data_IF_756521705271
#
_entry.id   IF_756521705271
#
_cell.length_a   1.000
_cell.length_b   1.000
_cell.length_c   1.000
_cell.angle_alpha   90.00
_cell.angle_beta   90.00
_cell.angle_gamma   90.00
#
_symmetry.space_group_name_H-M   'P 1'
#
loop_
_entity.id
_entity.type
_entity.pdbx_description
1 polymer ?
#
# COMPACT_ATOMS: atom_id res chain seq x y z
N UNK A 1 -18.24 33.96 -20.24
CA UNK A 1 -17.62 32.47 -20.81
C UNK A 1 -16.85 31.86 -19.47
N UNK A 2 -17.52 30.62 -18.96
CA UNK A 2 -16.32 29.55 -17.99
C UNK A 2 -15.51 28.72 -18.60
N UNK A 3 -14.71 28.57 -18.47
CA UNK A 3 -13.51 27.49 -19.02
C UNK A 3 -12.93 26.19 -17.60
N UNK A 4 -13.74 25.11 -18.06
CA UNK A 4 -13.32 24.35 -16.79
C UNK A 4 -12.25 23.11 -17.63
N UNK A 5 -11.72 22.72 -16.11
CA UNK A 5 -10.66 21.85 -16.68
C UNK A 5 -10.56 21.12 -15.90
N UNK A 6 -9.95 19.22 -15.90
CA UNK A 6 -10.03 18.44 -15.32
C UNK A 6 -8.35 17.32 -15.53
N UNK A 7 -7.65 17.53 -14.49
CA UNK A 7 -6.64 16.69 -15.27
C UNK A 7 -6.01 15.29 -13.80
N UNK A 8 -5.14 14.62 -14.47
CA UNK A 8 -4.39 13.64 -14.14
C UNK A 8 -3.09 14.31 -13.48
N UNK A 9 -2.63 13.98 -11.93
CA UNK A 9 -0.87 14.51 -11.79
C UNK A 9 -0.43 13.37 -11.28
N UNK A 10 0.98 13.19 -11.69
CA UNK A 10 1.67 12.28 -11.00
C UNK A 10 1.90 12.52 -9.52
N UNK A 11 1.82 11.32 -9.02
CA UNK A 11 1.27 11.32 -7.78
C UNK A 11 2.99 11.71 -6.49
N UNK A 12 3.69 11.30 -7.08
CA UNK A 12 4.79 11.91 -6.90
C UNK A 12 5.57 12.97 -6.82
N UNK A 13 5.21 13.08 -8.23
CA UNK A 13 5.63 14.74 -8.37
C UNK A 13 4.94 15.85 -7.49
N UNK A 14 3.65 15.47 -7.59
CA UNK A 14 2.67 16.40 -6.45
C UNK A 14 3.28 16.25 -5.08
N UNK A 15 3.58 15.38 -4.76
CA UNK A 15 3.57 15.09 -2.80
C UNK A 15 4.94 15.98 -2.66
N UNK A 16 6.64 15.50 -3.80
CA UNK A 16 7.29 16.47 -3.64
C UNK A 16 7.39 18.46 -3.86
N UNK A 17 6.16 18.55 -5.08
CA UNK A 17 6.13 19.90 -4.96
C UNK A 17 5.47 20.57 -3.66
N UNK A 18 4.32 19.43 -3.09
CA UNK A 18 3.93 20.09 -1.79
C UNK A 18 4.51 20.52 -0.88
N UNK A 19 5.62 19.20 -0.64
CA UNK A 19 6.93 19.21 0.47
C UNK A 19 7.65 20.47 0.25
N UNK A 20 7.95 20.80 -1.00
CA UNK A 20 9.00 21.90 -1.40
C UNK A 20 8.37 23.19 -1.13
N UNK A 21 7.40 23.27 -1.52
CA UNK A 21 6.25 24.72 -1.30
C UNK A 21 5.74 25.13 0.47
N UNK A 22 6.07 23.82 1.09
CA UNK A 22 4.79 24.06 2.12
C UNK A 22 3.42 24.13 1.90
N UNK A 23 3.25 23.76 0.67
CA UNK A 23 2.16 23.70 0.24
C UNK A 23 0.87 22.44 0.43
N UNK A 24 0.20 22.39 1.65
CA UNK A 24 -1.20 21.24 1.62
C UNK A 24 -2.72 21.71 1.56
N UNK A 25 -3.17 20.96 0.10
CA UNK A 25 -4.57 21.69 0.16
C UNK A 25 -5.06 20.13 0.03
N UNK A 26 -6.54 19.87 0.27
CA UNK A 26 -7.25 19.17 -0.19
C UNK A 26 -7.03 18.49 -1.70
N UNK A 27 -6.56 18.98 -2.49
CA UNK A 27 -6.40 18.98 -3.55
C UNK A 27 -4.78 18.26 -4.12
N UNK A 28 -3.78 18.49 -3.41
CA UNK A 28 -3.00 17.98 -2.99
C UNK A 28 -2.58 17.09 -2.53
N UNK A 29 -3.49 16.75 -1.37
CA UNK A 29 -3.45 15.64 -0.67
C UNK A 29 -4.43 13.76 -1.12
N UNK A 30 -5.36 14.43 -2.39
CA UNK A 30 -5.57 13.46 -3.05
C UNK A 30 -4.86 12.93 -4.01
N UNK A 31 -4.51 14.18 -4.82
CA UNK A 31 -3.41 13.89 -6.14
C UNK A 31 -2.24 12.86 -5.62
N UNK A 32 -1.35 13.13 -4.66
CA UNK A 32 -0.63 12.81 -3.85
C UNK A 32 -0.65 10.91 -3.70
N UNK A 33 -1.98 10.69 -2.85
CA UNK A 33 -2.27 9.04 -2.96
C UNK A 33 -2.81 8.61 -4.19
N UNK A 34 -2.73 9.40 -5.86
CA UNK A 34 -3.22 8.35 -6.93
C UNK A 34 -4.38 8.73 -6.81
N UNK A 35 -5.26 9.13 -8.14
CA UNK A 35 -6.02 8.74 -8.46
C UNK A 35 -6.35 8.15 -9.93
N UNK A 36 -7.73 7.97 -10.56
CA UNK A 36 -7.71 7.05 -11.88
C UNK A 36 -7.39 8.26 -12.99
N UNK A 37 -6.55 7.66 -13.54
CA UNK A 37 -6.43 8.67 -15.12
C UNK A 37 -7.70 8.45 -16.00
N UNK A 38 -8.40 7.72 -15.59
CA UNK A 38 -9.64 7.71 -16.67
C UNK A 38 -11.03 8.42 -15.85
N UNK A 39 -10.74 9.44 -14.77
CA UNK A 39 -11.78 9.67 -13.98
C UNK A 39 -11.63 11.15 -14.31
N UNK A 40 -10.81 12.06 -15.06
CA UNK A 40 -10.86 12.90 -15.26
C UNK A 40 -12.15 13.80 -16.72
N UNK A 41 -12.05 12.48 -17.54
CA UNK A 41 -12.81 12.93 -18.13
C UNK A 41 -14.30 13.27 -17.99
N UNK A 42 -14.78 11.74 -17.16
CA UNK A 42 -15.98 11.85 -16.53
C UNK A 42 -16.34 12.78 -15.25
N UNK A 43 -15.46 13.06 -14.64
CA UNK A 43 -15.21 14.39 -13.40
C UNK A 43 -15.61 15.73 -14.36
N UNK A 44 -15.40 15.81 -15.58
CA UNK A 44 -15.30 17.42 -16.60
C UNK A 44 -16.68 17.17 -16.89
N UNK A 45 -16.98 16.20 -17.80
CA UNK A 45 -18.52 16.00 -18.00
C UNK A 45 -19.49 16.25 -17.44
N UNK A 46 -19.49 15.43 -16.15
CA UNK A 46 -20.80 15.77 -15.08
C UNK A 46 -20.52 17.15 -14.42
N UNK A 47 -19.51 17.94 -14.57
CA UNK A 47 -19.54 19.01 -13.97
C UNK A 47 -19.70 20.00 -14.92
N UNK A 48 -19.91 19.55 -15.99
CA UNK A 48 -20.75 20.08 -17.10
C UNK A 48 -21.95 20.27 -17.24
N UNK A 49 -22.45 18.83 -16.75
CA UNK A 49 -23.34 19.06 -16.81
C UNK A 49 -24.61 19.55 -15.80
N UNK A 50 -23.98 19.60 -14.66
CA UNK A 50 -24.37 20.22 -13.38
C UNK A 50 -24.43 21.82 -13.83
N UNK A 51 -23.07 22.11 -14.17
CA UNK A 51 -23.44 23.53 -14.35
C UNK A 51 -24.87 24.09 -15.59
N UNK A 52 -25.03 23.33 -16.59
CA UNK A 52 -25.89 23.11 -17.07
C UNK A 52 -27.29 23.61 -16.84
N UNK A 53 -27.32 22.28 -16.14
CA UNK A 53 -28.60 22.12 -14.99
C UNK A 53 -28.95 23.29 -14.30
N UNK A 54 -28.18 23.58 -13.54
CA UNK A 54 -28.24 24.35 -12.56
C UNK A 54 -28.20 26.23 -12.86
N UNK A 55 -27.20 26.19 -13.47
CA UNK A 55 -27.21 27.71 -14.00
C UNK A 55 -27.57 28.37 -15.14
N UNK A 56 -28.30 27.15 -16.27
CA UNK A 56 -28.36 27.87 -17.72
C UNK A 56 -27.36 27.34 -18.28
N UNK A 57 -27.58 27.58 -19.57
CA UNK A 57 -26.30 28.16 -20.83
C UNK A 57 -26.18 26.53 -21.40
N UNK A 58 -25.31 26.75 -22.22
CA UNK A 58 -25.11 25.53 -23.39
C UNK A 58 -23.44 25.40 -23.41
N UNK A 59 -22.74 24.39 -23.41
CA UNK A 59 -21.71 24.13 -24.29
C UNK A 59 -20.96 24.88 -25.27
N UNK A 60 -20.03 25.58 -25.35
CA UNK A 60 -19.92 26.24 -27.02
C UNK A 60 -18.48 25.35 -27.82
N UNK A 61 -18.43 24.13 -27.07
CA UNK A 61 -17.16 23.61 -27.62
C UNK A 61 -17.27 21.99 -27.52
N UNK A 62 -17.09 20.57 -28.03
CA UNK A 62 -16.58 19.69 -27.39
C UNK A 62 -15.11 19.56 -26.50
N UNK A 63 -15.22 18.61 -26.17
CA UNK A 63 -13.69 18.80 -25.17
C UNK A 63 -13.45 18.03 -25.92
N UNK A 64 -11.78 18.48 -24.94
CA UNK A 64 -10.31 18.43 -25.81
C UNK A 64 -9.56 17.22 -24.92
N UNK A 65 -9.35 16.39 -24.97
CA UNK A 65 -8.72 15.58 -24.21
C UNK A 65 -7.22 15.05 -24.42
N UNK A 66 -5.95 15.57 -24.06
CA UNK A 66 -5.06 14.87 -24.24
C UNK A 66 -4.43 14.36 -23.28
N UNK A 67 -3.98 12.80 -23.70
CA UNK A 67 -3.28 11.45 -22.78
C UNK A 67 -2.49 11.19 -23.51
N UNK A 68 -1.68 12.00 -23.84
CA UNK A 68 -0.61 11.10 -24.59
C UNK A 68 0.50 9.82 -23.95
N UNK A 69 0.71 9.60 -22.73
CA UNK A 69 1.18 8.57 -22.23
C UNK A 69 0.11 7.66 -21.51
N UNK A 70 -0.88 6.91 -22.34
CA UNK A 70 -1.60 5.99 -21.31
C UNK A 70 -1.03 5.17 -20.06
N UNK A 71 -1.63 5.46 -18.92
CA UNK A 71 -1.26 4.47 -17.47
C UNK A 71 -2.21 3.15 -17.94
N UNK A 72 -1.38 2.24 -18.14
CA UNK A 72 -2.26 1.01 -18.28
C UNK A 72 -2.52 -0.07 -16.78
N UNK A 73 -3.81 -0.65 -16.87
CA UNK A 73 -4.35 -1.38 -15.69
C UNK A 73 -3.08 -2.45 -14.91
N UNK A 74 -2.93 -1.94 -13.51
CA UNK A 74 -1.62 -3.34 -13.23
C UNK A 74 -2.24 -4.94 -13.41
N UNK A 75 -1.04 -5.64 -13.88
CA UNK A 75 -1.58 -7.37 -13.89
C UNK A 75 -1.28 -8.14 -13.33
N UNK A 76 -1.56 -8.43 -12.13
CA UNK A 76 -1.47 -9.33 -11.03
C UNK A 76 -1.40 -10.63 -11.43
N UNK A 77 -0.34 -11.71 -11.05
CA UNK A 77 -0.58 -13.09 -10.91
C UNK A 77 -0.42 -13.45 -9.57
N UNK A 78 -1.75 -14.89 -9.23
CA UNK A 78 -2.08 -14.40 -7.69
C UNK A 78 -2.23 -16.25 -8.20
N UNK A 79 -1.34 -17.25 -7.17
CA UNK A 79 -1.62 -18.20 -6.90
C UNK A 79 -2.40 -18.74 -5.70
N UNK A 80 -3.37 -20.09 -5.68
CA UNK A 80 -4.27 -20.27 -4.83
C UNK A 80 -3.62 -20.73 -3.54
N UNK A 81 -2.72 -21.75 -3.91
CA UNK A 81 -1.19 -21.52 -2.47
C UNK A 81 -1.07 -20.31 -1.86
N UNK A 82 -1.00 -19.59 -2.31
CA UNK A 82 -0.48 -18.49 -1.23
C UNK A 82 -1.71 -17.68 -1.13
N UNK A 83 -3.22 -18.03 -1.35
CA UNK A 83 -3.79 -17.15 -0.63
C UNK A 83 -4.06 -17.86 0.56
N UNK A 84 -3.77 -19.47 0.56
CA UNK A 84 -4.30 -20.55 1.97
C UNK A 84 -3.31 -20.05 2.45
N UNK A 85 -1.81 -19.53 1.64
CA UNK A 85 -0.78 -19.50 3.40
C UNK A 85 -0.84 -18.53 3.73
N UNK A 86 -1.10 -17.47 2.94
CA UNK A 86 -1.00 -16.47 3.81
C UNK A 86 -2.52 -15.41 4.67
N UNK A 87 -3.57 -16.50 4.02
CA UNK A 87 -5.04 -16.33 5.76
C UNK A 87 -4.80 -17.41 6.50
N UNK A 88 -4.05 -18.66 6.05
CA UNK A 88 -4.03 -19.42 7.14
C UNK A 88 -5.46 -20.49 6.74
N UNK A 89 -5.73 -20.16 5.97
CA UNK A 89 -7.17 -20.98 5.71
C UNK A 89 -7.44 -20.97 4.38
N UNK A 90 -7.76 -22.11 3.59
CA UNK A 90 -8.37 -22.90 2.61
C UNK A 90 -9.66 -22.72 2.05
N UNK A 91 -9.91 -21.64 1.20
CA UNK A 91 -11.24 -20.65 0.91
C UNK A 91 -11.89 -21.21 -0.27
N UNK A 92 -13.14 -21.44 -0.38
CA UNK A 92 -13.84 -21.57 -2.17
C UNK A 92 -13.64 -20.70 -3.21
N UNK A 93 -12.71 -21.04 -3.84
CA UNK A 93 -12.02 -20.71 -5.22
C UNK A 93 -12.95 -20.06 -5.82
N UNK A 94 -14.72 -20.33 -5.68
CA UNK A 94 -15.38 -19.63 -6.61
C UNK A 94 -15.73 -18.48 -6.35
N UNK A 95 -16.12 -18.75 -4.52
CA UNK A 95 -16.68 -17.31 -3.32
C UNK A 95 -15.11 -16.50 -3.79
N UNK A 96 -14.20 -17.03 -3.90
CA UNK A 96 -12.94 -15.65 -4.16
C UNK A 96 -13.55 -14.94 -5.43
N UNK A 97 -13.58 -15.67 -6.40
CA UNK A 97 -13.36 -14.91 -7.73
C UNK A 97 -14.85 -14.81 -7.57
N UNK A 98 -15.76 -14.67 -7.40
CA UNK A 98 -16.83 -13.90 -7.23
C UNK A 98 -17.37 -12.72 -6.52
N UNK A 99 -16.05 -12.46 -5.78
CA UNK A 99 -15.62 -11.55 -4.53
C UNK A 99 -14.71 -10.70 -5.17
N UNK A 100 -13.58 -10.80 -5.71
CA UNK A 100 -12.92 -10.12 -6.88
C UNK A 100 -14.22 -9.44 -8.38
N UNK A 101 -14.47 -10.22 -8.60
CA UNK A 101 -15.77 -9.81 -9.93
C UNK A 101 -16.61 -8.72 -9.19
N UNK A 102 -17.00 -8.85 -8.18
CA UNK A 102 -17.55 -7.28 -6.88
C UNK A 102 -17.07 -6.39 -6.75
N UNK A 103 -15.50 -6.51 -6.94
CA UNK A 103 -14.41 -5.87 -6.74
C UNK A 103 -14.03 -5.33 -7.98
N UNK A 104 -14.93 -5.24 -9.59
CA UNK A 104 -14.05 -4.81 -10.26
C UNK A 104 -12.78 -5.40 -11.00
N UNK A 105 -12.33 -6.72 -10.30
CA UNK A 105 -11.25 -7.23 -11.15
C UNK A 105 -11.18 -8.34 -12.39
N UNK A 106 -10.59 -8.15 -13.29
CA UNK A 106 -10.85 -8.79 -14.69
C UNK A 106 -10.18 -10.09 -14.18
N UNK A 107 -10.69 -11.33 -14.13
CA UNK A 107 -9.46 -12.31 -14.00
C UNK A 107 -9.70 -13.13 -15.47
N UNK A 108 -8.51 -13.69 -15.41
CA UNK A 108 -7.79 -14.08 -16.83
C UNK A 108 -6.88 -15.29 -16.40
N UNK A 109 -6.51 -16.06 -17.43
CA UNK A 109 -5.91 -17.31 -16.75
C UNK A 109 -5.92 -18.12 -15.71
N UNK A 110 -7.18 -18.32 -15.44
CA UNK A 110 -7.68 -19.32 -14.57
C UNK A 110 -7.23 -20.98 -15.03
N UNK A 111 -6.47 -21.41 -13.72
CA UNK A 111 -6.04 -22.90 -13.79
C UNK A 111 -5.75 -23.11 -12.41
N UNK A 112 -5.59 -24.53 -12.40
CA UNK A 112 -5.41 -25.24 -11.00
C UNK A 112 -4.26 -24.87 -10.12
N UNK A 113 -3.33 -23.47 -10.45
CA UNK A 113 -1.91 -23.22 -10.48
C UNK A 113 -2.52 -21.94 -9.12
N UNK A 114 -3.64 -20.62 -9.92
CA UNK A 114 -3.84 -19.61 -9.69
C UNK A 114 -4.63 -18.89 -11.41
N UNK A 115 -4.26 -17.95 -11.28
CA UNK A 115 -5.13 -16.39 -12.34
C UNK A 115 -4.26 -15.20 -12.26
N UNK A 116 -4.63 -14.52 -13.22
CA UNK A 116 -4.26 -13.14 -13.20
C UNK A 116 -5.79 -12.27 -13.28
N UNK A 117 -5.18 -11.47 -12.49
CA UNK A 117 -6.15 -10.38 -11.94
C UNK A 117 -5.91 -9.12 -12.77
N UNK A 118 -6.44 -8.35 -13.60
CA UNK A 118 -6.53 -7.28 -13.69
C UNK A 118 -7.05 -6.14 -12.76
N UNK A 119 -6.36 -5.05 -12.68
CA UNK A 119 -6.97 -4.02 -11.49
C UNK A 119 -7.24 -3.00 -12.22
N UNK A 120 -8.43 -2.46 -11.69
CA UNK A 120 -9.07 -0.92 -12.64
C UNK A 120 -8.29 -0.25 -11.64
N UNK A 121 -7.80 1.11 -12.50
CA UNK A 121 -7.09 2.17 -12.57
C UNK A 121 -7.19 2.91 -11.39
N UNK A 122 -8.51 3.02 -10.86
CA UNK A 122 -8.97 3.58 -9.49
C UNK A 122 -8.38 2.95 -8.29
N UNK A 123 -7.79 1.84 -8.38
CA UNK A 123 -7.52 0.69 -6.91
C UNK A 123 -5.79 1.49 -7.26
N UNK A 124 -5.28 2.26 -7.02
CA UNK A 124 -3.66 2.81 -7.33
C UNK A 124 -2.73 1.88 -6.15
N UNK A 125 -3.61 1.32 -5.20
CA UNK A 125 -3.28 0.76 -3.54
C UNK A 125 -2.76 -0.72 -4.42
N UNK A 126 -3.38 -1.65 -5.55
CA UNK A 126 -3.52 -2.56 -5.06
C UNK A 126 -2.58 -3.02 -6.88
N UNK A 127 -0.92 -3.62 -6.22
CA UNK A 127 -0.27 -3.48 -7.26
C UNK A 127 0.72 -4.89 -7.40
N UNK A 128 0.44 -5.51 -6.45
CA UNK A 128 1.00 -7.28 -5.81
C UNK A 128 0.02 -7.87 -5.42
N UNK A 129 0.46 -9.12 -5.99
CA UNK A 129 -0.03 -10.39 -5.09
C UNK A 129 -0.69 -10.33 -3.71
N UNK A 130 -0.13 -9.83 -2.77
CA UNK A 130 -0.36 -9.67 -1.43
C UNK A 130 -1.26 -8.90 -0.99
N UNK A 131 -1.66 -7.39 -1.91
CA UNK A 131 -2.70 -6.09 -2.13
C UNK A 131 -3.92 -6.83 -2.03
N UNK A 132 -3.87 -8.02 -3.31
CA UNK A 132 -5.01 -8.83 -3.63
C UNK A 132 -5.46 -9.66 -2.47
N UNK A 133 -5.00 -10.43 -2.01
CA UNK A 133 -4.84 -11.45 -0.71
C UNK A 133 -5.81 -10.95 0.45
N UNK A 134 -4.69 -9.39 0.43
CA UNK A 134 -5.27 -8.71 1.62
C UNK A 134 -6.84 -8.33 1.09
N UNK A 135 -7.54 -7.59 0.00
CA UNK A 135 -8.62 -7.51 -0.15
C UNK A 135 -9.50 -8.80 0.26
N UNK A 136 -9.11 -10.05 -0.19
CA UNK A 136 -9.95 -11.22 -0.02
C UNK A 136 -9.82 -11.65 1.46
N UNK A 137 -9.04 -11.12 2.44
CA UNK A 137 -9.12 -11.27 3.85
C UNK A 137 -10.29 -10.26 4.67
N UNK A 138 -9.79 -9.32 4.23
CA UNK A 138 -10.74 -7.86 4.69
C UNK A 138 -12.51 -8.10 4.17
N UNK A 139 -12.47 -9.01 3.34
CA UNK A 139 -13.82 -9.03 2.42
C UNK A 139 -14.63 -10.71 3.55
N UNK A 140 -13.59 -11.13 3.83
CA UNK A 140 -13.61 -12.58 4.56
C UNK A 140 -14.16 -12.21 5.84
N UNK A 141 -13.48 -10.90 6.10
CA UNK A 141 -13.20 -10.52 7.51
C UNK A 141 -12.37 -11.26 8.64
N UNK A 142 -11.85 -10.67 9.67
CA UNK A 142 -10.51 -11.20 9.72
C UNK A 142 -11.06 -11.67 11.20
N UNK A 143 -12.14 -11.55 12.11
CA UNK A 143 -12.80 -12.30 12.92
C UNK A 143 -13.33 -13.44 12.71
N UNK A 144 -13.57 -13.78 11.59
CA UNK A 144 -14.14 -15.21 10.57
C UNK A 144 -12.42 -16.12 10.37
N UNK A 145 -11.86 -15.60 11.17
CA UNK A 145 -10.27 -16.44 10.86
C UNK A 145 -10.07 -17.45 12.05
N UNK A 146 -9.99 -18.66 12.44
CA UNK A 146 -10.14 -19.20 13.52
C UNK A 146 -8.03 -19.26 13.97
N UNK A 147 -8.48 -18.71 15.30
CA UNK A 147 -6.61 -18.83 15.77
C UNK A 147 -6.25 -20.23 15.64
N UNK A 148 -5.16 -20.55 15.75
CA UNK A 148 -4.71 -22.08 15.85
C UNK A 148 -4.19 -21.66 17.28
N UNK A 149 -4.86 -22.96 17.83
CA UNK A 149 -4.69 -22.62 19.32
C UNK A 149 -3.59 -23.40 19.74
N UNK A 150 -2.85 -24.14 18.58
CA UNK A 150 -1.40 -24.66 18.78
C UNK A 150 -0.25 -24.28 17.77
N UNK A 151 0.64 -23.08 18.52
CA UNK A 151 1.98 -23.17 17.96
C UNK A 151 2.52 -24.06 16.96
N UNK A 152 2.85 -23.68 16.22
CA UNK A 152 3.74 -25.75 15.18
C UNK A 152 4.81 -26.10 15.81
N UNK A 153 4.97 -26.94 16.22
CA UNK A 153 6.09 -27.68 16.88
C UNK A 153 7.26 -27.32 16.27
N UNK A 154 7.31 -27.21 14.80
CA UNK A 154 8.55 -27.04 14.30
C UNK A 154 9.55 -25.61 15.08
N UNK A 155 8.28 -24.75 14.97
CA UNK A 155 8.87 -23.44 15.53
C UNK A 155 9.78 -23.68 16.84
N UNK A 156 9.75 -24.09 17.73
CA UNK A 156 9.99 -24.35 18.94
C UNK A 156 11.66 -25.26 18.90
N UNK A 157 11.63 -26.34 17.59
CA UNK A 157 12.50 -27.27 17.89
C UNK A 157 13.80 -27.05 17.68
N UNK A 158 14.31 -25.83 17.04
CA UNK A 158 15.73 -25.59 17.37
C UNK A 158 15.95 -24.26 17.37
N UNK A 159 16.66 -24.10 18.78
CA UNK A 159 17.04 -22.54 18.98
C UNK A 159 18.78 -22.60 18.93
N UNK A 160 18.66 -21.42 18.14
CA UNK A 160 19.98 -21.06 17.52
C UNK A 160 21.24 -21.20 18.75
N UNK A 161 22.12 -21.73 18.79
CA UNK A 161 23.39 -22.05 19.53
C UNK A 161 24.55 -21.22 19.01
N UNK A 162 25.09 -19.86 20.14
CA UNK A 162 24.23 -19.46 21.24
C UNK A 162 23.27 -18.58 20.88
N UNK A 163 22.16 -19.15 21.92
CA UNK A 163 20.76 -17.96 21.94
C UNK A 163 21.34 -17.16 22.18
N UNK A 164 20.86 -15.88 21.09
CA UNK A 164 21.14 -14.54 21.31
C UNK A 164 20.35 -13.69 22.81
N UNK A 165 19.42 -14.26 22.49
CA UNK A 165 18.74 -13.51 23.59
C UNK A 165 19.59 -13.73 25.12
N UNK A 166 19.40 -15.23 25.53
CA UNK A 166 20.10 -15.55 26.18
C UNK A 166 21.90 -14.80 27.22
N UNK A 167 22.75 -14.93 25.79
CA UNK A 167 23.81 -13.87 25.66
C UNK A 167 23.53 -12.69 25.85
N UNK A 168 22.56 -11.52 25.53
CA UNK A 168 22.22 -10.65 25.70
C UNK A 168 21.94 -9.80 27.23
N UNK A 169 21.03 -10.68 27.75
CA UNK A 169 20.67 -10.95 28.90
C UNK A 169 21.86 -10.99 30.14
N UNK A 170 22.59 -11.98 29.91
CA UNK A 170 24.00 -11.75 30.55
C UNK A 170 24.64 -10.88 30.27
N UNK A 171 24.86 -10.24 29.44
CA UNK A 171 26.02 -8.90 28.88
C UNK A 171 24.82 -7.73 29.56
N UNK A 172 23.64 -7.75 29.99
CA UNK A 172 22.78 -6.58 30.00
C UNK A 172 23.01 -6.42 31.68
N UNK A 173 22.84 -8.01 32.47
CA UNK A 173 23.04 -8.11 33.88
C UNK A 173 24.49 -7.43 34.02
N UNK A 174 25.83 -8.21 33.41
CA UNK A 174 26.92 -7.62 33.69
C UNK A 174 27.09 -6.28 33.60
N UNK A 175 26.84 -5.71 32.57
CA UNK A 175 26.49 -3.66 32.50
C UNK A 175 26.06 -3.47 33.63
N UNK A 176 24.52 -3.87 33.84
CA UNK A 176 24.15 -3.42 35.35
C UNK A 176 24.80 -3.42 36.88
N UNK A 177 25.18 -4.70 36.64
CA UNK A 177 26.03 -5.06 37.99
C UNK A 177 27.26 -3.93 37.94
N UNK A 178 27.47 -3.69 37.05
CA UNK A 178 28.77 -2.07 37.36
C UNK A 178 28.28 -0.66 37.14
N UNK A 179 27.15 -0.71 36.82
CA UNK A 179 26.63 0.86 37.27
C UNK A 179 26.44 1.42 35.85
N UNK A 180 26.19 0.57 34.56
CA UNK A 180 25.45 0.98 33.50
C UNK A 180 23.72 0.99 33.83
N UNK A 181 23.55 1.90 33.27
CA UNK A 181 21.77 2.01 33.20
C UNK A 181 21.66 1.54 31.41
N UNK A 182 20.48 1.02 31.05
CA UNK A 182 19.70 0.86 29.50
C UNK A 182 19.26 1.71 29.28
N UNK A 183 19.38 2.41 27.77
CA UNK A 183 18.43 3.58 27.54
C UNK A 183 17.91 3.22 26.51
N UNK A 184 16.98 3.55 26.04
CA UNK A 184 15.88 3.22 25.02
C UNK A 184 15.92 4.21 24.15
N UNK A 185 16.17 4.81 23.07
CA UNK A 185 16.41 5.60 22.23
C UNK A 185 15.70 5.46 21.17
N UNK A 186 15.01 6.76 20.47
CA UNK A 186 14.67 6.48 19.10
C UNK A 186 15.80 5.97 18.07
N UNK A 187 15.83 4.81 17.09
CA UNK A 187 17.00 4.53 15.99
C UNK A 187 16.85 5.47 14.66
N UNK A 188 15.94 6.05 14.67
CA UNK A 188 16.46 7.41 13.80
C UNK A 188 16.66 8.59 14.26
N UNK A 189 18.09 8.97 13.81
CA UNK A 189 18.66 10.44 14.17
C UNK A 189 18.72 10.74 13.08
N UNK A 190 19.35 12.47 13.39
CA UNK A 190 19.82 13.01 12.43
C UNK A 190 21.26 12.97 12.03
N UNK A 191 21.69 12.93 10.96
CA UNK A 191 23.41 12.44 11.26
C UNK A 191 24.14 13.34 11.62
N UNK A 192 23.86 14.73 12.02
CA UNK A 192 24.78 15.80 12.81
C UNK A 192 24.48 15.45 14.14
N UNK A 193 23.71 14.43 14.39
CA UNK A 193 23.76 13.97 15.58
C UNK A 193 24.68 12.96 16.26
N UNK A 194 24.88 12.19 15.54
CA UNK A 194 26.23 11.45 15.41
C UNK A 194 27.66 12.18 14.98
N UNK A 195 28.03 13.29 16.13
CA UNK A 195 28.87 14.15 16.82
C UNK A 195 29.89 14.10 16.31
N UNK A 196 30.52 15.61 16.56
CA UNK A 196 31.65 15.75 16.48
C UNK A 196 32.39 15.37 18.07
N UNK A 197 32.22 14.28 18.59
CA UNK A 197 32.66 13.38 19.89
C UNK A 197 32.50 12.16 20.01
N UNK A 198 32.32 11.83 18.64
CA UNK A 198 31.77 9.83 18.39
C UNK A 198 32.81 9.82 17.13
N UNK A 199 33.45 8.89 16.99
CA UNK A 199 34.12 8.45 15.83
C UNK A 199 33.62 7.41 15.18
N UNK A 200 32.62 7.40 14.54
CA UNK A 200 31.81 6.15 13.70
C UNK A 200 32.67 4.56 13.97
N UNK A 201 33.92 4.61 14.33
CA UNK A 201 34.51 3.28 14.10
C UNK A 201 34.17 2.49 15.90
N UNK A 202 33.89 3.32 16.45
CA UNK A 202 33.78 2.85 17.81
C UNK A 202 32.74 1.60 17.83
N UNK A 203 31.56 1.62 16.80
CA UNK A 203 30.24 0.90 17.01
C UNK A 203 30.55 -0.63 15.83
N UNK A 204 30.86 -0.57 15.12
CA UNK A 204 31.37 -1.60 14.03
C UNK A 204 32.76 -2.51 14.11
N UNK A 205 33.46 -2.38 15.12
CA UNK A 205 34.44 -3.46 15.56
C UNK A 205 33.62 -4.32 16.59
#
# INVERSE_FOLDING_TARGET
>A
MIQSESAYFAPDVVRKTAQVHGLKTDASFRFERGISPATPLVALERAVSLIIEIAGGQASSTITDIYPTPILPAKVQVKWRNIDRLIGKALDHEWIKGLLRRLEFELSNENEIGFSATVTQYRVDVTREADIIEEIARHYGYDNLELSERLGTDYLAEFPQPDAHTLQFQITQLLAANGFSEMMNNSLTKPTYTCLLYTSDAADE
#
